data_IF_096870160811
#
_entry.id   IF_096870160811
#
_cell.length_a   1.000
_cell.length_b   1.000
_cell.length_c   1.000
_cell.angle_alpha   90.00
_cell.angle_beta   90.00
_cell.angle_gamma   90.00
#
_symmetry.space_group_name_H-M   'P 1'
#
loop_
_entity.id
_entity.type
_entity.pdbx_description
1 polymer ?
#
# COMPACT_ATOMS: atom_id res chain seq x y z
N UNK A 1 24.01 -17.59 50.87
CA UNK A 1 23.08 -17.80 49.86
C UNK A 1 22.22 -17.39 48.96
N UNK A 2 22.84 -17.28 47.68
CA UNK A 2 22.20 -16.44 46.35
C UNK A 2 21.61 -17.68 45.58
N UNK A 3 20.30 -16.73 45.45
CA UNK A 3 19.33 -16.16 44.03
C UNK A 3 18.80 -15.31 43.85
N UNK A 4 18.15 -14.88 42.50
CA UNK A 4 19.48 -14.82 40.94
C UNK A 4 17.74 -13.84 40.59
N UNK A 5 18.92 -12.97 39.88
CA UNK A 5 19.01 -12.15 38.68
C UNK A 5 18.21 -12.65 37.59
N UNK A 6 17.28 -12.84 37.26
CA UNK A 6 17.17 -12.77 35.72
C UNK A 6 15.56 -12.23 35.49
N UNK A 7 14.98 -12.16 34.55
CA UNK A 7 13.55 -11.76 33.67
C UNK A 7 13.83 -10.60 32.50
N UNK A 8 14.33 -11.33 31.55
CA UNK A 8 14.49 -10.52 30.16
C UNK A 8 13.43 -10.57 29.53
N UNK A 9 13.47 -9.16 29.64
CA UNK A 9 11.88 -8.82 28.57
C UNK A 9 12.63 -9.22 27.13
N UNK A 10 12.08 -10.79 26.56
CA UNK A 10 12.13 -10.51 24.98
C UNK A 10 11.72 -9.90 23.96
N UNK A 11 12.45 -8.86 23.92
CA UNK A 11 12.76 -7.76 22.55
C UNK A 11 12.34 -8.90 21.64
N UNK A 12 11.63 -8.99 20.94
CA UNK A 12 11.19 -9.64 19.60
C UNK A 12 11.88 -8.46 18.75
N UNK A 13 13.57 -9.09 18.62
CA UNK A 13 14.05 -7.97 17.43
C UNK A 13 13.26 -8.75 16.47
N UNK A 14 12.79 -7.62 15.55
CA UNK A 14 12.58 -7.64 14.39
C UNK A 14 14.20 -7.92 13.32
N UNK A 15 13.92 -9.44 12.80
CA UNK A 15 15.29 -9.31 11.91
C UNK A 15 15.25 -8.09 11.07
N UNK A 16 16.33 -6.96 10.94
CA UNK A 16 16.62 -6.01 10.44
C UNK A 16 16.52 -6.07 8.86
N UNK A 17 15.84 -5.69 7.99
CA UNK A 17 15.68 -5.66 6.49
C UNK A 17 17.44 -5.66 6.01
N UNK A 18 17.79 -6.93 4.96
CA UNK A 18 19.16 -6.53 4.50
C UNK A 18 18.65 -5.49 3.18
N UNK A 19 19.01 -4.08 3.84
CA UNK A 19 19.26 -3.19 2.43
C UNK A 19 20.24 -3.08 1.97
N UNK A 20 21.22 -4.40 1.77
CA UNK A 20 22.06 -4.17 0.39
C UNK A 20 21.46 -5.12 -0.36
N UNK A 21 19.93 -5.81 -0.10
CA UNK A 21 19.17 -6.83 -1.11
C UNK A 21 18.88 -5.54 -2.59
N UNK A 22 18.38 -6.27 -3.51
CA UNK A 22 18.21 -5.44 -4.64
C UNK A 22 16.57 -5.03 -4.51
N UNK A 23 15.87 -6.29 -3.81
CA UNK A 23 14.35 -6.12 -3.17
C UNK A 23 14.39 -4.81 -1.96
N UNK A 24 14.61 -4.53 -1.16
CA UNK A 24 14.52 -3.62 -0.66
C UNK A 24 14.96 -2.39 -1.27
N UNK A 25 16.16 -2.30 -2.22
CA UNK A 25 16.51 -0.77 -3.06
C UNK A 25 15.50 -0.24 -3.75
N UNK A 26 14.84 -1.95 -5.02
CA UNK A 26 13.67 -1.38 -5.75
C UNK A 26 12.49 -0.87 -5.07
N UNK A 27 12.03 -1.27 -3.71
CA UNK A 27 10.82 -1.16 -2.83
C UNK A 27 10.70 0.80 -2.46
N UNK A 28 12.19 1.02 -1.98
CA UNK A 28 12.76 1.89 -1.61
C UNK A 28 12.96 3.52 -2.68
N UNK A 29 13.26 2.85 -3.76
CA UNK A 29 13.52 3.48 -4.75
C UNK A 29 11.92 4.33 -5.50
N UNK A 30 11.45 3.12 -5.34
CA UNK A 30 9.70 3.24 -5.75
C UNK A 30 8.82 3.97 -4.51
N UNK A 31 9.07 3.61 -3.33
CA UNK A 31 8.23 4.23 -2.25
C UNK A 31 8.85 6.00 -2.60
N UNK A 32 10.14 6.52 -2.93
CA UNK A 32 10.78 7.39 -3.06
C UNK A 32 10.33 8.55 -4.16
N UNK A 33 9.98 7.94 -4.89
CA UNK A 33 9.90 8.14 -6.28
C UNK A 33 7.83 8.43 -6.73
N UNK A 34 6.93 7.84 -5.85
CA UNK A 34 5.53 7.71 -6.19
C UNK A 34 4.98 8.51 -5.63
N UNK A 35 4.04 9.52 -6.46
CA UNK A 35 3.04 10.33 -5.71
C UNK A 35 1.94 9.88 -4.77
N UNK A 36 1.66 11.15 -4.39
CA UNK A 36 0.87 10.81 -2.75
C UNK A 36 -0.74 10.25 -3.49
N UNK A 37 -1.07 10.18 -4.46
CA UNK A 37 -2.00 9.60 -5.13
C UNK A 37 -2.00 8.22 -5.52
N UNK A 38 -1.19 7.97 -6.00
CA UNK A 38 -0.60 6.71 -5.92
C UNK A 38 -0.01 5.97 -5.00
N UNK A 39 0.54 6.47 -4.33
CA UNK A 39 0.65 5.84 -2.75
C UNK A 39 -0.80 5.74 -1.65
N UNK A 40 -1.60 6.64 -2.04
CA UNK A 40 -3.07 6.26 -1.75
C UNK A 40 -3.84 5.16 -2.67
N UNK A 41 -3.41 4.88 -3.64
CA UNK A 41 -4.06 3.63 -4.53
C UNK A 41 -3.34 2.76 -3.90
N UNK A 42 -1.87 2.80 -3.49
CA UNK A 42 -1.20 1.50 -2.95
C UNK A 42 -1.65 1.07 -1.82
N UNK A 43 -1.83 1.64 -0.89
CA UNK A 43 -2.73 1.47 0.27
C UNK A 43 -3.89 1.02 0.33
N UNK A 44 -4.63 1.02 -0.70
CA UNK A 44 -6.28 0.43 -1.05
C UNK A 44 -5.95 -1.19 -1.09
N UNK A 45 -7.11 -1.83 -0.48
CA UNK A 45 -7.48 -3.27 -0.63
C UNK A 45 -8.39 -2.88 -1.77
N UNK A 46 -7.85 -3.91 -2.75
CA UNK A 46 -8.63 -4.13 -4.15
C UNK A 46 -8.76 -5.65 -3.98
N UNK A 47 -9.86 -6.11 -4.61
CA UNK A 47 -10.77 -7.47 -4.86
C UNK A 47 -10.50 -7.71 -6.52
N UNK A 48 -10.49 -8.98 -6.57
CA UNK A 48 -10.42 -10.07 -7.38
C UNK A 48 -11.73 -9.40 -8.10
N UNK A 49 -11.49 -8.95 -9.78
CA UNK A 49 -13.10 -8.67 -10.42
C UNK A 49 -13.01 -9.95 -11.36
N UNK A 50 -12.52 -10.86 -11.35
CA UNK A 50 -13.26 -12.11 -12.10
C UNK A 50 -14.33 -12.32 -11.99
N UNK A 51 -15.22 -12.42 -12.75
CA UNK A 51 -16.41 -12.76 -12.91
C UNK A 51 -16.62 -14.12 -14.32
N UNK A 52 -16.20 -15.23 -13.92
CA UNK A 52 -16.51 -16.41 -14.92
C UNK A 52 -17.72 -17.43 -14.62
N UNK A 53 -17.83 -17.65 -13.52
CA UNK A 53 -19.00 -19.19 -13.10
C UNK A 53 -20.17 -18.61 -12.21
N UNK A 54 -20.63 -17.65 -11.89
CA UNK A 54 -21.44 -17.01 -10.56
C UNK A 54 -21.14 -17.27 -9.43
N UNK A 55 -19.56 -17.01 -9.18
CA UNK A 55 -19.45 -16.47 -8.01
C UNK A 55 -17.99 -15.40 -8.41
N UNK A 56 -18.23 -14.58 -8.04
CA UNK A 56 -17.33 -13.60 -7.59
C UNK A 56 -15.59 -14.45 -7.25
N UNK A 57 -14.74 -13.83 -7.33
CA UNK A 57 -13.16 -14.68 -7.16
C UNK A 57 -13.47 -13.60 -5.78
N UNK A 58 -13.17 -12.28 -5.57
CA UNK A 58 -13.57 -11.83 -4.46
C UNK A 58 -12.28 -11.66 -3.53
N UNK A 59 -11.28 -12.44 -4.07
CA UNK A 59 -9.81 -12.06 -2.97
C UNK A 59 -8.91 -11.13 -3.81
N UNK A 60 -8.38 -10.87 -2.41
CA UNK A 60 -7.35 -9.74 -2.22
C UNK A 60 -6.19 -9.59 -3.57
N UNK A 61 -6.23 -8.81 -4.31
CA UNK A 61 -5.30 -8.26 -4.75
C UNK A 61 -4.17 -7.59 -4.95
N UNK A 62 -2.82 -8.70 -4.90
CA UNK A 62 -1.76 -8.54 -3.92
C UNK A 62 -0.74 -8.22 -5.66
N UNK A 63 -1.13 -7.82 -6.92
CA UNK A 63 -0.53 -7.41 -8.10
C UNK A 63 -1.14 -6.50 -8.89
N UNK A 64 -0.80 -5.62 -9.92
CA UNK A 64 -1.14 -5.13 -10.94
C UNK A 64 -0.88 -5.36 -12.19
N UNK A 65 -1.60 -5.28 -13.25
CA UNK A 65 -1.91 -5.83 -14.63
C UNK A 65 -0.47 -5.04 -15.26
N UNK A 66 0.36 -5.68 -15.95
CA UNK A 66 1.73 -4.94 -16.13
C UNK A 66 1.38 -4.57 -17.34
N UNK A 67 0.15 -4.39 -18.27
CA UNK A 67 -0.66 -3.69 -19.54
C UNK A 67 -0.64 -2.75 -19.01
N UNK A 68 -1.56 -2.59 -17.61
CA UNK A 68 -2.53 -1.21 -18.12
C UNK A 68 -2.24 -0.86 -16.49
N UNK A 69 -1.45 -1.27 -15.32
CA UNK A 69 -1.40 -0.68 -14.34
C UNK A 69 -2.37 -1.34 -13.28
N UNK A 70 -3.68 -2.04 -13.68
CA UNK A 70 -5.05 -1.94 -12.78
C UNK A 70 -4.70 -3.38 -11.84
N UNK A 71 -4.81 -3.11 -10.56
CA UNK A 71 -5.28 -3.62 -9.48
C UNK A 71 -6.32 -5.05 -9.56
N UNK A 72 -6.89 -5.54 -10.49
CA UNK A 72 -7.87 -5.95 -10.94
C UNK A 72 -8.26 -7.50 -10.75
N UNK A 73 -7.25 -8.43 -11.12
CA UNK A 73 -7.66 -9.18 -10.97
C UNK A 73 -6.24 -9.72 -10.19
N UNK A 74 -6.49 -10.94 -9.25
CA UNK A 74 -5.55 -11.90 -8.15
C UNK A 74 -4.34 -12.42 -9.43
N UNK A 75 -3.64 -13.20 -8.91
CA UNK A 75 -2.65 -13.72 -9.69
C UNK A 75 -3.04 -15.40 -10.52
N UNK A 76 -4.19 -15.54 -10.23
CA UNK A 76 -4.53 -16.92 -10.81
C UNK A 76 -5.88 -16.68 -11.50
N UNK A 77 -6.47 -15.50 -11.24
CA UNK A 77 -7.77 -15.09 -12.40
C UNK A 77 -6.62 -14.39 -13.42
N UNK A 78 -5.97 -14.07 -13.08
CA UNK A 78 -4.57 -13.24 -14.47
C UNK A 78 -4.57 -14.20 -15.42
N UNK A 79 -3.79 -15.44 -15.10
CA UNK A 79 -4.08 -16.73 -16.23
C UNK A 79 -5.17 -16.69 -16.63
N UNK A 80 -5.88 -16.83 -16.46
CA UNK A 80 -8.05 -17.20 -17.17
C UNK A 80 -8.34 -16.04 -17.59
N UNK A 81 -8.16 -15.03 -17.60
CA UNK A 81 -8.24 -13.70 -18.36
C UNK A 81 -7.59 -13.11 -19.59
N UNK A 82 -8.22 -12.61 -20.48
CA UNK A 82 -7.06 -12.26 -21.43
C UNK A 82 -7.52 -10.76 -21.61
N UNK A 83 -8.59 -9.93 -21.03
CA UNK A 83 -9.05 -8.73 -20.31
C UNK A 83 -8.77 -8.32 -19.28
N UNK A 84 -8.45 -7.00 -19.13
CA UNK A 84 -8.52 -6.36 -17.79
C UNK A 84 -10.22 -6.20 -17.73
N UNK A 85 -10.16 -6.39 -16.42
CA UNK A 85 -11.92 -5.82 -16.32
C UNK A 85 -12.62 -4.26 -15.94
N UNK A 86 -11.37 -3.71 -15.67
CA UNK A 86 -11.70 -2.38 -15.61
C UNK A 86 -11.60 -1.69 -16.99
N UNK A 87 -10.40 -1.76 -17.34
CA UNK A 87 -9.96 -0.90 -19.10
C UNK A 87 -10.53 -1.84 -19.97
N UNK A 88 -10.77 -2.86 -20.10
CA UNK A 88 -10.15 -3.82 -21.54
C UNK A 88 -9.06 -3.78 -22.41
N UNK A 89 -7.99 -3.25 -21.54
CA UNK A 89 -6.75 -3.73 -22.10
C UNK A 89 -6.53 -5.04 -22.55
N UNK A 90 -5.92 -5.47 -23.08
CA UNK A 90 -5.20 -6.97 -23.63
C UNK A 90 -4.52 -7.25 -22.27
N UNK A 91 -4.05 -8.22 -21.81
CA UNK A 91 -2.83 -8.68 -21.31
C UNK A 91 -2.16 -9.78 -21.64
N UNK A 92 -1.07 -9.50 -21.82
CA UNK A 92 -0.30 -10.10 -23.05
C UNK A 92 -0.46 -11.51 -22.26
N UNK A 93 -0.14 -12.24 -23.27
CA UNK A 93 -0.13 -13.82 -23.30
C UNK A 93 1.23 -14.01 -23.25
N UNK A 94 2.25 -13.65 -23.06
CA UNK A 94 3.69 -13.44 -23.07
C UNK A 94 4.56 -12.68 -22.35
N UNK A 95 5.27 -12.82 -21.17
CA UNK A 95 5.82 -12.08 -20.17
C UNK A 95 5.57 -11.93 -18.60
N UNK A 96 6.21 -11.18 -17.77
CA UNK A 96 4.72 -10.83 -16.74
C UNK A 96 3.50 -10.28 -17.03
N UNK A 97 2.97 -10.93 -16.55
CA UNK A 97 1.63 -10.50 -16.70
C UNK A 97 0.80 -9.39 -15.31
N UNK A 98 2.19 -10.03 -14.54
CA UNK A 98 1.57 -9.01 -13.05
C UNK A 98 2.59 -8.64 -12.75
N UNK A 99 3.03 -7.48 -11.90
CA UNK A 99 3.68 -7.09 -10.91
C UNK A 99 3.10 -6.87 -9.66
N UNK A 100 4.01 -6.92 -8.54
CA UNK A 100 3.92 -6.64 -7.54
C UNK A 100 3.68 -5.62 -6.65
N UNK A 101 2.48 -5.27 -6.25
CA UNK A 101 2.10 -4.21 -5.40
C UNK A 101 2.86 -3.61 -4.62
N UNK A 102 3.12 -1.70 -4.41
CA UNK A 102 4.24 -1.32 -3.29
C UNK A 102 4.08 -1.88 -2.44
N UNK A 103 3.29 -2.15 -1.97
CA UNK A 103 2.76 -2.42 -0.77
C UNK A 103 3.03 -3.60 -0.07
N UNK A 104 2.86 -4.51 -0.97
CA UNK A 104 3.48 -6.01 -1.21
C UNK A 104 4.86 -6.23 -0.71
N UNK A 105 5.30 -5.91 -1.85
CA UNK A 105 7.05 -5.47 -2.32
C UNK A 105 7.58 -5.11 -0.81
N UNK A 106 7.15 -3.68 -0.17
CA UNK A 106 7.62 -3.48 1.32
C UNK A 106 7.48 -4.97 2.38
N UNK A 107 6.63 -5.61 2.10
CA UNK A 107 6.35 -7.26 3.33
C UNK A 107 7.26 -7.78 2.88
N UNK A 108 7.61 -8.39 1.76
CA UNK A 108 8.32 -9.14 0.90
C UNK A 108 10.13 -8.97 1.55
N UNK A 109 10.15 -7.09 0.95
CA UNK A 109 11.53 -6.40 1.32
C UNK A 109 11.80 -6.78 2.87
N UNK A 110 10.33 -7.28 4.31
CA UNK A 110 10.99 -7.26 5.26
C UNK A 110 10.76 -5.98 6.17
N UNK A 111 10.48 -4.71 5.21
CA UNK A 111 10.50 -3.32 5.49
C UNK A 111 8.83 -3.20 6.75
N UNK A 112 7.86 -3.84 5.99
CA UNK A 112 6.63 -4.02 6.21
C UNK A 112 6.49 -5.92 7.34
N UNK A 113 6.55 -5.42 8.78
CA UNK A 113 5.59 -6.61 9.14
C UNK A 113 4.72 -7.67 9.32
N UNK A 114 4.98 -8.67 8.38
CA UNK A 114 3.65 -9.61 8.00
C UNK A 114 2.98 -9.85 9.00
N UNK A 115 3.10 -9.60 10.34
CA UNK A 115 2.21 -9.87 11.85
C UNK A 115 0.79 -9.31 11.42
N UNK A 116 0.89 -7.86 10.67
CA UNK A 116 -0.04 -7.50 10.58
C UNK A 116 -1.13 -7.94 9.36
N UNK A 117 -0.42 -8.74 8.45
CA UNK A 117 -1.39 -8.77 6.97
C UNK A 117 -1.86 -10.16 7.30
N UNK A 118 -1.90 -10.93 7.87
CA UNK A 118 -2.69 -12.09 8.40
C UNK A 118 -3.79 -11.69 9.37
N UNK A 119 -4.13 -10.78 10.14
CA UNK A 119 -5.30 -10.50 10.44
C UNK A 119 -6.35 -10.14 9.58
N UNK A 120 -5.84 -9.67 8.54
CA UNK A 120 -7.25 -8.94 7.80
C UNK A 120 -7.86 -10.39 6.55
N UNK A 121 -6.66 -11.40 6.64
CA UNK A 121 -7.42 -13.10 5.73
C UNK A 121 -9.10 -13.15 6.41
N UNK A 122 -9.32 -13.37 7.58
CA UNK A 122 -10.35 -14.58 8.00
C UNK A 122 -11.75 -13.88 8.82
N UNK A 123 -11.75 -12.59 9.03
CA UNK A 123 -13.00 -11.50 9.37
C UNK A 123 -13.16 -10.53 9.65
N UNK A 124 -13.44 -9.63 8.36
CA UNK A 124 -14.10 -8.22 8.82
C UNK A 124 -15.23 -7.61 8.05
N UNK A 125 -16.44 -7.82 8.35
CA UNK A 125 -17.15 -6.60 8.00
C UNK A 125 -17.31 -5.25 6.85
N UNK A 126 -17.87 -5.23 6.37
CA UNK A 126 -17.60 -3.88 5.08
C UNK A 126 -17.65 -2.85 5.97
N UNK A 127 -17.03 -2.64 6.94
CA UNK A 127 -17.23 -1.07 7.74
C UNK A 127 -16.21 -0.89 8.34
N UNK A 128 -15.23 -1.79 8.10
CA UNK A 128 -13.73 -2.02 8.52
C UNK A 128 -12.51 -1.75 7.47
N UNK A 129 -12.61 -2.24 6.12
CA UNK A 129 -11.45 -1.88 5.03
C UNK A 129 -11.06 0.08 4.67
N UNK A 130 -12.38 0.73 4.85
CA UNK A 130 -11.44 2.24 4.78
C UNK A 130 -10.45 2.24 6.18
N UNK A 131 -10.41 1.76 7.44
CA UNK A 131 -9.70 1.47 8.57
C UNK A 131 -8.23 0.63 8.04
N UNK A 132 -8.76 -0.45 7.68
CA UNK A 132 -7.66 -0.60 6.67
C UNK A 132 -6.50 -0.17 5.92
N UNK A 133 -7.34 0.59 5.27
CA UNK A 133 -6.91 1.13 4.19
C UNK A 133 -5.68 2.26 4.93
N UNK A 134 -6.19 3.04 5.39
CA UNK A 134 -5.60 4.22 6.66
C UNK A 134 -4.42 3.26 7.04
N UNK A 135 -3.96 2.27 7.44
CA UNK A 135 -3.51 1.58 8.22
C UNK A 135 -2.57 1.13 7.42
N UNK A 136 -2.62 0.90 5.90
CA UNK A 136 -1.85 0.64 4.71
C UNK A 136 -1.10 1.84 4.54
N UNK A 137 -1.59 2.64 4.79
CA UNK A 137 -1.02 3.89 4.27
C UNK A 137 0.13 4.18 5.30
N UNK A 138 -0.68 4.25 6.54
CA UNK A 138 0.48 4.61 7.79
C UNK A 138 1.97 3.71 8.19
N UNK A 139 1.80 2.37 7.13
CA UNK A 139 2.81 1.60 7.25
C UNK A 139 3.47 1.76 6.17
N UNK A 140 3.32 2.61 4.88
CA UNK A 140 4.55 2.89 4.42
C UNK A 140 4.86 4.00 4.77
N UNK A 141 4.00 5.14 5.11
CA UNK A 141 4.82 6.72 5.86
C UNK A 141 5.80 6.16 6.96
N UNK A 142 5.50 5.22 8.10
CA UNK A 142 6.60 4.87 8.84
C UNK A 142 7.54 3.68 8.12
N UNK A 143 7.60 3.17 7.27
CA UNK A 143 9.02 2.81 6.32
C UNK A 143 9.35 3.81 5.79
N UNK A 144 8.68 5.11 5.12
CA UNK A 144 9.22 6.23 4.63
C UNK A 144 10.26 7.40 5.81
N UNK A 145 9.84 7.26 6.62
CA UNK A 145 10.16 8.11 8.16
C UNK A 145 11.30 7.08 8.64
N UNK A 146 11.03 6.04 8.94
CA UNK A 146 12.44 4.92 9.36
C UNK A 146 13.80 5.09 8.32
N UNK A 147 13.81 5.21 6.85
CA UNK A 147 14.26 5.44 5.51
C UNK A 147 14.77 7.04 5.28
N UNK A 148 14.64 7.69 6.13
CA UNK A 148 14.49 9.16 5.67
C UNK A 148 14.26 9.53 3.81
N UNK A 149 13.07 9.00 3.81
CA UNK A 149 12.42 9.25 2.39
C UNK A 149 11.94 10.78 2.30
N UNK A 150 12.94 11.42 2.18
CA UNK A 150 12.95 13.07 2.40
C UNK A 150 11.60 13.86 1.23
N UNK A 151 12.19 13.42 0.44
CA UNK A 151 11.12 13.38 -1.07
C UNK A 151 9.52 13.72 -0.82
N UNK A 152 9.21 11.97 -0.50
CA UNK A 152 7.94 11.89 -0.18
C UNK A 152 7.35 12.53 0.99
N UNK A 153 7.98 12.70 2.24
CA UNK A 153 7.78 13.62 3.35
C UNK A 153 7.71 14.60 3.51
N UNK A 154 8.68 15.39 2.43
CA UNK A 154 8.17 17.04 1.83
C UNK A 154 7.08 17.23 1.14
N UNK A 155 6.93 16.31 0.00
CA UNK A 155 6.08 16.42 -0.86
C UNK A 155 4.76 15.92 0.32
N UNK A 156 4.49 15.64 0.98
CA UNK A 156 2.92 15.29 1.71
C UNK A 156 2.88 16.43 2.76
N UNK A 157 4.26 16.99 3.06
CA UNK A 157 4.35 18.21 3.95
C UNK A 157 3.31 19.49 3.42
N UNK A 158 4.40 19.76 1.94
CA UNK A 158 3.68 21.03 0.95
C UNK A 158 2.29 20.65 0.48
N UNK A 159 1.83 19.66 0.45
CA UNK A 159 0.14 19.21 -0.48
C UNK A 159 -0.52 19.97 1.14
N UNK A 160 -0.34 19.39 1.98
CA UNK A 160 -1.00 19.44 3.33
C UNK A 160 -1.14 20.96 3.69
N UNK A 161 -0.09 21.37 3.96
CA UNK A 161 0.02 23.35 3.63
C UNK A 161 -0.38 23.99 2.54
N UNK A 162 -0.67 23.50 1.19
CA UNK A 162 -1.34 24.05 -0.13
C UNK A 162 -2.86 23.70 0.20
N UNK A 163 -3.78 22.63 0.70
CA UNK A 163 -4.71 22.56 0.93
C UNK A 163 -5.08 23.60 2.20
N UNK A 164 -4.75 23.36 3.47
CA UNK A 164 -4.98 24.53 4.39
C UNK A 164 -4.70 26.03 3.83
N UNK A 165 -3.88 26.72 3.15
CA UNK A 165 -3.82 27.96 2.72
C UNK A 165 -4.67 27.95 1.70
N UNK A 166 -5.20 27.26 0.50
CA UNK A 166 -6.17 27.10 -0.08
C UNK A 166 -7.63 27.63 0.70
N UNK A 167 -7.88 26.66 1.54
CA UNK A 167 -9.24 26.68 2.56
C UNK A 167 -9.07 27.94 2.99
N UNK A 168 -8.00 28.73 3.83
CA UNK A 168 -7.65 29.70 4.35
C UNK A 168 -8.68 30.50 3.41
N UNK A 169 -8.28 31.22 2.14
CA UNK A 169 -8.48 31.84 1.14
C UNK A 169 -9.74 31.72 1.28
N UNK A 170 -10.71 30.97 0.93
CA UNK A 170 -11.75 30.63 0.27
C UNK A 170 -12.43 31.23 1.94
N UNK A 171 -12.54 30.66 2.98
CA UNK A 171 -12.78 30.90 4.52
C UNK A 171 -12.60 32.94 4.05
N UNK A 172 -11.62 33.06 3.74
CA UNK A 172 -11.45 35.02 3.87
C UNK A 172 -12.12 35.37 2.79
N UNK A 173 -12.07 34.72 1.77
CA UNK A 173 -12.85 35.44 0.26
C UNK A 173 -14.54 35.28 0.92
N UNK A 174 -15.19 34.18 1.42
CA UNK A 174 -16.76 33.75 1.81
C UNK A 174 -16.61 34.98 3.20
N UNK A 175 -15.87 35.26 4.04
CA UNK A 175 -16.05 36.52 5.10
C UNK A 175 -16.38 37.57 3.94
N UNK A 176 -15.57 38.39 3.32
CA UNK A 176 -15.52 39.47 2.40
C UNK A 176 -16.56 39.41 1.82
N UNK A 177 -17.13 38.64 0.89
CA UNK A 177 -18.20 39.39 0.03
C UNK A 177 -19.77 39.02 0.97
N UNK A 178 -19.84 38.32 1.94
CA UNK A 178 -20.59 38.56 3.05
C UNK A 178 -20.83 39.99 4.06
N UNK A 179 -19.71 40.78 3.83
CA UNK A 179 -19.67 41.78 4.30
C UNK A 179 -20.07 43.41 3.18
#
# INVERSE_FOLDING_TARGET
>A
MAMATDGDARISSRPLPNYDSSIVQDALEQLASIDLIALCNEAKIEHCRATRDLSSCGRYVQHVLSSCGHASLCAECSQRCDVCPVCRTSIPNIGSRVQLRLYYKCIEAGLISKRHDDRFQEKESSRNHSMTDIQRLYLLFDVALENNLVSLICNCILTVIEQYLFRCSELMLSMYVFT
#
